data_IF_257605498769
#
_entry.id   IF_257605498769
#
_cell.length_a   1.000
_cell.length_b   1.000
_cell.length_c   1.000
_cell.angle_alpha   90.00
_cell.angle_beta   90.00
_cell.angle_gamma   90.00
#
_symmetry.space_group_name_H-M   'P 1'
#
loop_
_entity.id
_entity.type
_entity.pdbx_description
1 polymer ?
#
# COMPACT_ATOMS: atom_id res chain seq x y z
N UNK A 1 29.49 -27.29 23.88
CA UNK A 1 28.43 -26.33 24.14
C UNK A 1 27.55 -25.83 22.82
N UNK A 2 26.11 -26.50 22.76
CA UNK A 2 25.12 -26.14 21.59
C UNK A 2 25.09 -24.86 21.66
N UNK A 3 24.76 -23.98 20.90
CA UNK A 3 24.60 -22.70 20.51
C UNK A 3 23.27 -23.48 20.38
N UNK A 4 22.43 -22.71 21.39
CA UNK A 4 21.20 -22.63 21.18
C UNK A 4 20.86 -21.13 19.62
N UNK A 5 20.15 -21.69 18.55
CA UNK A 5 19.89 -20.99 17.41
C UNK A 5 18.56 -20.36 18.31
N UNK A 6 19.06 -18.80 18.64
CA UNK A 6 17.79 -17.96 18.77
C UNK A 6 17.35 -16.97 17.60
N UNK A 7 16.20 -17.55 17.36
CA UNK A 7 15.51 -17.72 16.69
C UNK A 7 15.53 -15.82 16.58
N UNK A 8 15.90 -14.96 15.48
CA UNK A 8 15.76 -13.98 15.74
C UNK A 8 14.43 -13.08 15.99
N UNK A 9 14.64 -11.79 16.65
CA UNK A 9 13.37 -10.91 16.76
C UNK A 9 12.78 -10.16 15.42
N UNK A 10 11.98 -9.75 15.19
CA UNK A 10 11.25 -9.44 13.97
C UNK A 10 12.20 -8.47 13.60
N UNK A 11 12.33 -7.30 14.39
CA UNK A 11 13.20 -6.15 14.48
C UNK A 11 14.63 -6.64 14.20
N UNK A 12 14.98 -7.07 14.49
CA UNK A 12 17.06 -8.09 14.94
C UNK A 12 16.65 -8.37 12.78
N UNK A 13 16.14 -8.98 12.32
CA UNK A 13 15.43 -9.60 11.06
C UNK A 13 15.61 -7.84 10.08
N UNK A 14 15.35 -7.57 10.49
CA UNK A 14 14.72 -6.17 9.89
C UNK A 14 16.24 -5.61 9.65
N UNK A 15 16.76 -5.52 10.51
CA UNK A 15 18.03 -4.63 10.81
C UNK A 15 19.10 -5.20 9.92
N UNK A 16 18.93 -6.21 9.86
CA UNK A 16 20.37 -6.94 9.38
C UNK A 16 20.03 -7.00 7.93
N UNK A 17 18.58 -6.85 7.44
CA UNK A 17 18.53 -7.11 5.83
C UNK A 17 18.46 -5.22 5.35
N UNK A 18 18.22 -4.33 6.33
CA UNK A 18 18.45 -3.20 5.73
C UNK A 18 19.90 -3.07 5.24
N UNK A 19 20.75 -3.31 6.45
CA UNK A 19 22.40 -2.91 6.16
C UNK A 19 23.04 -3.85 4.63
N UNK A 20 22.52 -5.02 4.74
CA UNK A 20 22.81 -5.89 2.91
C UNK A 20 22.24 -4.81 2.13
N UNK A 21 21.34 -4.06 1.92
CA UNK A 21 20.44 -3.62 0.76
C UNK A 21 21.30 -1.88 1.11
N UNK A 22 21.25 -1.38 1.79
CA UNK A 22 22.77 -0.17 1.89
C UNK A 22 24.04 -0.20 1.05
N UNK A 23 24.48 -1.71 1.32
CA UNK A 23 25.58 -2.09 0.96
C UNK A 23 24.89 -2.29 -0.64
N UNK A 24 24.06 -2.81 -1.13
CA UNK A 24 23.61 -2.79 -2.89
C UNK A 24 23.28 -1.92 -3.30
N UNK A 25 22.71 -0.53 -2.50
CA UNK A 25 22.56 0.69 -3.22
C UNK A 25 23.54 1.58 -3.94
N UNK A 26 24.47 1.17 -3.47
CA UNK A 26 25.76 1.92 -4.74
C UNK A 26 25.64 1.81 -6.32
N UNK A 27 25.14 1.17 -6.52
CA UNK A 27 24.74 1.31 -8.30
C UNK A 27 23.47 1.80 -8.92
N UNK A 28 24.45 2.84 -9.02
CA UNK A 28 23.37 3.50 -10.35
C UNK A 28 21.56 3.98 -11.07
N UNK A 29 21.74 4.87 -9.85
CA UNK A 29 20.09 5.62 -9.68
C UNK A 29 19.77 6.12 -11.29
N UNK A 30 18.35 6.08 -12.17
CA UNK A 30 18.62 6.60 -13.47
C UNK A 30 18.29 8.00 -13.33
N UNK A 31 18.68 8.74 -13.89
CA UNK A 31 18.26 10.26 -14.27
C UNK A 31 16.81 10.36 -14.40
N UNK A 32 16.26 11.20 -13.71
CA UNK A 32 14.55 11.28 -13.69
C UNK A 32 14.67 12.02 -15.19
N UNK A 33 14.21 12.18 -16.25
CA UNK A 33 13.89 12.91 -17.05
C UNK A 33 12.99 13.78 -17.41
N UNK A 34 12.81 15.35 -17.70
CA UNK A 34 11.87 16.17 -17.64
C UNK A 34 11.25 16.73 -16.24
N UNK A 35 11.67 18.08 -16.38
CA UNK A 35 10.66 19.29 -15.69
C UNK A 35 9.55 18.78 -15.25
N UNK A 36 8.81 17.98 -14.43
CA UNK A 36 7.46 18.06 -14.07
C UNK A 36 6.78 19.02 -14.01
N UNK A 37 5.53 19.55 -14.88
CA UNK A 37 5.12 20.82 -14.00
C UNK A 37 3.83 20.66 -13.23
N UNK A 38 3.92 20.70 -11.95
CA UNK A 38 2.41 21.01 -11.21
C UNK A 38 1.72 22.03 -11.18
N UNK A 39 0.43 21.72 -11.17
CA UNK A 39 -0.53 23.15 -11.75
C UNK A 39 -0.41 23.78 -10.51
N UNK A 40 -0.25 25.30 -11.09
CA UNK A 40 0.07 26.50 -9.91
C UNK A 40 -1.43 26.46 -9.09
N UNK A 41 -2.71 26.01 -9.23
CA UNK A 41 -3.76 26.37 -8.20
C UNK A 41 -3.41 25.20 -7.24
N UNK A 42 -2.90 23.88 -7.38
CA UNK A 42 -2.23 22.83 -6.71
C UNK A 42 -1.17 23.54 -5.41
N UNK A 43 -0.08 24.49 -6.07
CA UNK A 43 0.65 25.10 -4.98
C UNK A 43 0.55 25.89 -4.29
N UNK A 44 -0.52 27.13 -4.96
CA UNK A 44 -1.14 28.20 -4.53
C UNK A 44 -2.05 27.70 -3.11
N UNK A 45 -2.30 26.29 -3.23
CA UNK A 45 -3.51 25.51 -2.24
C UNK A 45 -2.70 25.20 -1.05
N UNK A 46 -1.75 24.43 -1.55
CA UNK A 46 -0.77 23.99 -0.74
C UNK A 46 -0.18 24.90 0.30
N UNK A 47 0.53 26.06 -0.61
CA UNK A 47 1.18 27.56 0.19
C UNK A 47 -0.04 27.81 1.05
N UNK A 48 -1.12 28.44 0.92
CA UNK A 48 -2.21 28.88 1.36
C UNK A 48 -2.49 27.86 2.95
N UNK A 49 -2.44 26.51 2.65
CA UNK A 49 -2.57 25.99 4.15
C UNK A 49 -0.88 25.76 5.10
N UNK A 50 -0.19 25.80 4.30
CA UNK A 50 1.24 25.55 4.81
C UNK A 50 1.23 27.49 5.63
N UNK A 51 1.04 28.05 4.41
CA UNK A 51 1.37 29.50 5.50
C UNK A 51 0.69 30.07 6.48
N UNK A 52 -0.90 29.30 6.84
CA UNK A 52 -1.37 28.73 7.96
C UNK A 52 -1.03 28.57 9.22
N UNK A 53 0.31 27.53 8.96
CA UNK A 53 1.09 26.60 9.77
C UNK A 53 -0.36 25.31 9.57
N UNK A 54 -1.21 25.14 9.25
CA UNK A 54 -1.79 23.83 9.02
C UNK A 54 -0.87 22.70 8.78
N UNK A 55 0.33 22.18 9.66
CA UNK A 55 1.54 21.25 8.96
C UNK A 55 0.84 20.68 10.48
N UNK A 56 0.01 20.35 11.43
CA UNK A 56 -0.24 18.92 12.36
C UNK A 56 -0.79 17.69 11.73
N UNK A 57 -0.28 16.78 12.26
CA UNK A 57 -0.54 15.83 12.01
C UNK A 57 -2.19 15.28 11.68
N UNK A 58 -2.30 14.82 10.57
CA UNK A 58 -3.39 14.35 10.32
C UNK A 58 -4.15 13.16 11.10
N UNK A 59 -5.18 12.72 11.02
CA UNK A 59 -5.76 11.35 11.69
C UNK A 59 -4.99 10.18 11.58
N UNK A 60 -5.03 9.88 12.37
CA UNK A 60 -3.64 8.68 12.10
C UNK A 60 -4.29 7.78 11.12
N UNK A 61 -5.84 7.57 10.64
CA UNK A 61 -6.04 6.61 9.53
C UNK A 61 -5.66 7.40 8.50
N UNK A 62 -5.69 9.00 8.49
CA UNK A 62 -5.96 9.84 7.54
C UNK A 62 -6.85 10.69 7.88
N UNK A 63 -7.10 12.17 6.93
CA UNK A 63 -8.08 12.80 6.79
C UNK A 63 -9.42 12.16 6.12
N UNK A 64 -10.48 11.98 7.05
CA UNK A 64 -11.79 11.91 6.86
C UNK A 64 -12.20 12.05 5.31
N UNK A 65 -12.35 13.02 4.72
CA UNK A 65 -12.69 13.22 3.37
C UNK A 65 -11.78 12.35 2.32
N UNK A 66 -10.72 12.40 2.45
CA UNK A 66 -9.86 11.40 1.93
C UNK A 66 -10.15 10.45 2.00
N UNK A 67 -10.26 9.46 2.86
CA UNK A 67 -10.59 7.77 2.77
C UNK A 67 -12.28 7.49 2.80
N UNK A 68 -13.13 8.45 2.48
CA UNK A 68 -14.33 8.39 2.00
C UNK A 68 -14.38 8.43 0.71
N UNK A 69 -14.00 9.40 -0.31
CA UNK A 69 -13.53 8.78 -1.40
C UNK A 69 -13.06 8.40 -2.18
N UNK A 70 -11.66 7.38 -1.67
CA UNK A 70 -11.02 6.59 -1.56
C UNK A 70 -12.50 5.10 -1.51
N UNK A 71 -13.07 4.83 -0.31
CA UNK A 71 -13.53 4.18 0.16
C UNK A 71 -14.80 4.31 -1.29
N UNK A 72 -15.44 5.44 -1.63
CA UNK A 72 -16.52 5.43 -2.52
C UNK A 72 -15.85 5.25 -3.91
N UNK A 73 -14.28 5.60 -4.35
CA UNK A 73 -14.05 4.77 -6.04
C UNK A 73 -14.22 2.95 -5.78
N UNK A 74 -13.43 2.26 -4.37
CA UNK A 74 -13.35 1.01 -4.50
C UNK A 74 -14.44 0.54 -4.89
N UNK A 75 -15.54 1.17 -4.45
CA UNK A 75 -17.24 0.55 -4.86
C UNK A 75 -17.34 0.11 -6.47
N UNK A 76 -16.23 0.45 -7.34
CA UNK A 76 -16.21 0.41 -9.04
C UNK A 76 -16.23 -1.51 -8.61
N UNK A 77 -15.26 -1.68 -7.74
CA UNK A 77 -14.58 -3.02 -8.01
C UNK A 77 -14.38 -3.61 -6.71
N UNK A 78 -15.77 -3.50 -6.05
CA UNK A 78 -16.22 -4.57 -4.91
C UNK A 78 -17.79 -4.87 -5.40
N UNK A 79 -17.98 -5.64 -4.48
CA UNK A 79 -20.13 -5.81 -5.17
C UNK A 79 -20.47 -5.02 -3.99
N UNK A 80 -19.60 -4.42 -3.09
CA UNK A 80 -20.46 -3.33 -1.40
C UNK A 80 -19.70 -2.28 -1.70
N UNK A 81 -19.93 -1.22 -1.10
CA UNK A 81 -19.21 0.05 -0.58
C UNK A 81 -18.42 0.08 0.57
N UNK A 82 -17.12 0.35 0.57
CA UNK A 82 -16.29 0.44 1.72
C UNK A 82 -16.61 2.09 2.42
N UNK A 83 -16.71 2.20 3.80
CA UNK A 83 -16.45 2.87 4.51
C UNK A 83 -15.45 3.64 4.74
N UNK A 84 -14.93 5.30 4.76
CA UNK A 84 -13.80 5.33 5.44
C UNK A 84 -13.31 5.22 6.59
N UNK A 85 -14.00 4.21 7.52
CA UNK A 85 -13.87 3.38 8.41
C UNK A 85 -12.67 2.24 7.92
N UNK A 86 -13.31 1.73 6.97
CA UNK A 86 -12.42 0.46 6.30
C UNK A 86 -11.28 0.86 5.60
N UNK A 87 -11.16 1.97 5.61
CA UNK A 87 -9.43 2.51 4.99
C UNK A 87 -8.63 3.36 5.20
N UNK A 88 -6.90 2.69 5.43
CA UNK A 88 -6.20 2.87 5.64
C UNK A 88 -5.23 4.13 4.63
N UNK A 89 -4.82 5.43 4.81
CA UNK A 89 -3.98 6.19 4.33
C UNK A 89 -2.57 5.63 4.39
N UNK A 90 -1.76 5.70 3.44
CA UNK A 90 -0.66 5.17 4.08
C UNK A 90 0.30 6.20 2.86
N UNK A 91 1.71 5.71 3.27
CA UNK A 91 3.04 7.10 2.43
C UNK A 91 2.95 6.17 1.03
N UNK A 92 3.07 5.88 1.06
CA UNK A 92 2.98 4.66 -0.52
C UNK A 92 2.22 3.20 -1.05
N UNK A 93 2.14 3.02 -2.09
CA UNK A 93 1.86 1.00 -2.26
C UNK A 93 2.54 0.35 -1.06
N UNK A 94 4.28 0.31 -1.50
CA UNK A 94 4.77 -0.04 -0.75
C UNK A 94 4.84 -0.05 0.80
N UNK A 95 4.46 0.97 1.44
CA UNK A 95 3.80 0.72 2.98
C UNK A 95 2.65 -0.21 3.23
N UNK A 96 1.93 -0.03 2.38
CA UNK A 96 0.18 -0.44 2.26
C UNK A 96 0.04 -2.01 2.28
N UNK A 97 1.69 -2.31 1.43
CA UNK A 97 1.71 -3.58 1.40
C UNK A 97 3.01 -4.15 2.72
N UNK A 98 3.76 -3.62 3.13
CA UNK A 98 4.59 -3.37 4.24
C UNK A 98 3.21 -3.92 5.53
N UNK A 99 2.75 -2.60 6.20
CA UNK A 99 2.07 -2.67 6.92
C UNK A 99 1.16 -4.02 6.50
N UNK A 100 0.20 -4.36 5.60
CA UNK A 100 -0.70 -5.23 5.77
C UNK A 100 0.21 -7.04 5.73
N UNK A 101 1.12 -6.84 5.67
CA UNK A 101 1.92 -8.20 6.22
C UNK A 101 2.08 -8.44 7.76
N UNK A 102 2.29 -7.46 8.23
CA UNK A 102 2.97 -7.60 9.49
C UNK A 102 1.85 -7.69 10.42
N UNK A 103 0.57 -7.04 9.59
CA UNK A 103 -0.86 -6.86 10.79
C UNK A 103 -1.47 -7.82 10.04
N UNK A 104 -1.26 -9.06 9.54
CA UNK A 104 -1.43 -10.05 9.20
C UNK A 104 -0.73 -11.46 9.93
N UNK A 105 0.23 -11.10 10.66
CA UNK A 105 1.34 -11.67 11.34
C UNK A 105 2.49 -12.83 10.36
N UNK A 106 2.75 -12.35 9.14
CA UNK A 106 3.68 -12.53 8.14
C UNK A 106 4.66 -12.56 8.69
N UNK A 107 5.58 -12.96 9.18
CA UNK A 107 7.08 -12.74 9.81
C UNK A 107 7.95 -13.03 8.94
N UNK A 108 9.03 -13.33 8.97
CA UNK A 108 10.27 -13.90 7.98
C UNK A 108 9.87 -15.13 7.96
N UNK A 109 9.75 -16.45 7.31
CA UNK A 109 9.42 -17.54 6.69
C UNK A 109 8.12 -17.74 6.50
N UNK A 110 7.31 -17.08 6.16
CA UNK A 110 5.75 -16.78 6.08
C UNK A 110 5.65 -17.17 4.29
N UNK A 111 4.72 -17.40 4.13
CA UNK A 111 4.32 -18.13 2.84
C UNK A 111 2.90 -17.36 2.16
N UNK A 112 3.27 -16.69 0.63
CA UNK A 112 2.21 -16.46 0.08
C UNK A 112 2.03 -16.83 -1.04
N UNK A 113 0.54 -17.05 -1.26
CA UNK A 113 0.29 -17.26 -3.03
C UNK A 113 0.63 -16.10 -3.80
N UNK A 114 1.30 -16.26 -4.88
CA UNK A 114 1.18 -15.29 -5.91
C UNK A 114 2.13 -15.45 -7.45
N UNK A 115 2.01 -14.92 -8.03
CA UNK A 115 2.71 -14.49 -9.25
C UNK A 115 4.32 -14.65 -9.26
N UNK A 116 4.88 -15.34 -9.68
CA UNK A 116 6.14 -15.17 -10.10
C UNK A 116 6.77 -13.53 -11.03
N UNK A 117 7.68 -12.86 -10.31
CA UNK A 117 8.29 -11.15 -10.72
C UNK A 117 7.24 -10.23 -10.65
N UNK A 118 6.92 -10.36 -9.09
CA UNK A 118 5.83 -9.22 -8.40
C UNK A 118 6.47 -7.75 -8.78
N UNK A 119 5.47 -6.89 -9.17
CA UNK A 119 6.20 -5.73 -8.70
C UNK A 119 7.05 -5.59 -7.01
N UNK A 120 6.06 -6.15 -6.09
CA UNK A 120 6.64 -5.94 -4.94
C UNK A 120 8.13 -7.04 -4.09
N UNK A 121 8.36 -7.69 -5.24
CA UNK A 121 9.14 -8.74 -5.13
C UNK A 121 10.00 -9.01 -4.36
N UNK A 122 10.79 -7.30 -4.06
CA UNK A 122 11.53 -7.33 -3.65
C UNK A 122 11.81 -6.70 -2.12
N UNK A 123 10.49 -6.45 -1.66
CA UNK A 123 9.63 -6.26 -0.34
C UNK A 123 9.68 -7.68 0.48
N UNK A 124 8.72 -8.28 -0.23
CA UNK A 124 9.18 -9.58 0.52
C UNK A 124 9.99 -10.27 0.99
N UNK A 125 11.13 -10.46 -0.39
CA UNK A 125 12.70 -10.82 -0.09
C UNK A 125 13.30 -10.15 0.76
N UNK A 126 12.68 -8.68 1.38
CA UNK A 126 13.24 -7.94 2.28
C UNK A 126 12.35 -8.56 3.62
N UNK A 127 10.68 -8.61 3.69
CA UNK A 127 10.15 -9.18 4.56
C UNK A 127 10.79 -10.58 5.19
N UNK A 128 11.25 -11.55 4.13
CA UNK A 128 11.26 -12.72 3.97
C UNK A 128 10.26 -13.71 3.81
N UNK A 129 9.78 -13.52 3.49
CA UNK A 129 8.12 -13.86 2.91
C UNK A 129 8.06 -14.29 1.82
N UNK A 130 8.13 -16.08 1.61
CA UNK A 130 8.32 -16.78 0.44
C UNK A 130 7.46 -16.59 -0.19
N UNK A 131 7.33 -16.29 -1.97
CA UNK A 131 5.79 -15.91 -2.76
C UNK A 131 6.18 -17.42 -3.43
N UNK A 132 4.85 -18.30 -3.21
CA UNK A 132 4.83 -19.75 -3.71
C UNK A 132 3.77 -20.05 -4.66
N UNK A 133 3.73 -20.94 -5.22
CA UNK A 133 2.89 -21.04 -6.70
C UNK A 133 1.35 -21.46 -6.11
N UNK A 134 0.47 -21.32 -6.52
CA UNK A 134 -0.89 -21.95 -6.02
C UNK A 134 -1.15 -23.41 -5.96
N UNK A 135 0.01 -23.99 -6.48
CA UNK A 135 -0.58 -25.54 -5.62
C UNK A 135 0.40 -26.04 -4.78
N UNK A 136 0.87 -24.84 -4.41
CA UNK A 136 1.58 -25.28 -3.05
C UNK A 136 0.59 -25.93 -1.78
N UNK A 137 0.81 -26.69 -1.38
CA UNK A 137 -0.48 -27.11 -0.05
C UNK A 137 0.02 -26.21 1.21
N UNK A 138 -0.90 -25.36 1.90
CA UNK A 138 -0.75 -25.37 3.36
C UNK A 138 -0.86 -23.50 3.47
N UNK A 139 -1.05 -22.89 1.86
CA UNK A 139 -0.68 -21.69 2.11
C UNK A 139 -1.90 -21.32 1.88
N UNK A 140 -2.40 -20.76 3.02
CA UNK A 140 -3.78 -19.42 3.04
C UNK A 140 -4.02 -18.05 3.24
N UNK A 141 -3.16 -17.46 2.29
CA UNK A 141 -2.93 -16.29 1.60
C UNK A 141 -2.69 -16.02 0.33
N UNK A 142 -3.76 -15.26 -0.47
CA UNK A 142 -3.35 -15.04 -1.61
C UNK A 142 -2.79 -14.08 -2.34
N UNK A 143 -1.47 -13.39 -2.58
CA UNK A 143 -1.55 -11.96 -2.86
C UNK A 143 -1.44 -11.68 -4.23
N UNK A 144 -1.71 -10.87 -5.00
CA UNK A 144 -1.74 -10.76 -6.49
C UNK A 144 -2.02 -8.91 -6.79
N UNK A 145 -1.50 -8.83 -7.95
CA UNK A 145 -1.39 -7.25 -8.82
C UNK A 145 -1.73 -7.28 -9.49
N UNK A 146 -2.25 -5.96 -10.14
CA UNK A 146 -2.89 -6.09 -11.05
C UNK A 146 -2.19 -4.93 -12.20
N UNK A 147 -0.91 -5.27 -11.78
CA UNK A 147 0.31 -4.20 -13.25
C UNK A 147 0.47 -5.05 -14.33
N UNK A 148 0.35 -5.20 -15.37
CA UNK A 148 0.93 -5.72 -16.37
C UNK A 148 -0.37 -6.58 -17.36
N UNK A 149 -1.44 -6.25 -17.48
CA UNK A 149 -2.26 -6.51 -18.28
C UNK A 149 -2.08 -8.18 -18.44
N UNK A 150 -2.32 -9.18 -17.10
CA UNK A 150 -2.16 -10.31 -16.85
C UNK A 150 -4.39 -10.85 -16.79
N UNK A 151 -4.47 -11.50 -17.55
CA UNK A 151 -5.88 -11.78 -17.26
C UNK A 151 -6.22 -12.38 -16.11
N UNK A 152 -6.95 -11.61 -15.60
CA UNK A 152 -8.23 -11.81 -14.04
C UNK A 152 -8.15 -13.81 -14.51
N UNK A 153 -7.54 -14.73 -14.24
CA UNK A 153 -7.98 -15.88 -13.86
C UNK A 153 -8.40 -15.79 -12.14
N UNK A 154 -10.11 -16.24 -12.41
CA UNK A 154 -10.49 -16.16 -10.92
C UNK A 154 -9.73 -17.50 -10.44
N UNK A 155 -8.89 -16.83 -9.49
CA UNK A 155 -8.22 -18.07 -8.51
C UNK A 155 -9.65 -17.97 -7.51
N UNK A 156 -9.96 -19.35 -8.28
CA UNK A 156 -10.90 -19.91 -8.08
C UNK A 156 -10.80 -20.22 -6.52
N UNK A 157 -11.88 -20.15 -5.46
CA UNK A 157 -11.82 -20.20 -3.45
C UNK A 157 -11.02 -21.29 -3.15
N UNK A 158 -10.16 -21.03 -2.34
CA UNK A 158 -9.21 -21.60 -1.61
C UNK A 158 -8.58 -21.19 -0.44
N UNK A 159 -8.29 -19.97 -0.85
CA UNK A 159 -7.31 -19.23 0.36
C UNK A 159 -8.18 -18.25 1.71
N UNK A 160 -8.37 -18.62 3.02
CA UNK A 160 -8.20 -17.89 4.01
C UNK A 160 -8.41 -16.27 3.72
N UNK A 161 -7.48 -15.79 2.95
CA UNK A 161 -6.83 -14.45 3.07
C UNK A 161 -6.89 -14.08 1.36
N UNK A 162 -7.47 -12.83 0.75
CA UNK A 162 -7.02 -12.39 -0.69
C UNK A 162 -6.70 -11.01 -0.49
N UNK A 163 -5.31 -10.57 -1.05
CA UNK A 163 -4.64 -9.69 -0.81
C UNK A 163 -4.50 -9.23 -2.60
N UNK A 164 -5.03 -7.87 -2.83
CA UNK A 164 -4.68 -7.70 -4.71
C UNK A 164 -4.27 -6.30 -3.96
N UNK A 165 -3.15 -5.99 -4.79
CA UNK A 165 -2.47 -4.31 -5.16
C UNK A 165 -3.08 -4.22 -6.45
N UNK A 166 -3.43 -3.02 -5.98
CA UNK A 166 -4.34 -2.06 -7.19
C UNK A 166 -3.45 -1.15 -8.28
N UNK A 167 -2.18 -1.21 -7.64
CA UNK A 167 -1.57 0.01 -8.41
C UNK A 167 -2.21 1.38 -8.70
N UNK A 168 -1.82 1.87 -9.59
CA UNK A 168 -2.37 3.21 -10.13
C UNK A 168 -3.92 3.13 -10.51
N UNK A 169 -4.70 1.98 -10.74
CA UNK A 169 -5.83 1.67 -10.91
C UNK A 169 -7.14 2.22 -10.55
N UNK A 170 -7.02 2.41 -9.09
CA UNK A 170 -8.32 3.24 -8.40
C UNK A 170 -8.22 4.30 -9.31
N UNK A 171 -7.55 5.35 -9.60
CA UNK A 171 -7.98 6.30 -10.21
C UNK A 171 -7.10 6.63 -11.31
N UNK A 172 -6.79 5.30 -12.13
CA UNK A 172 -6.36 5.66 -12.96
C UNK A 172 -6.99 4.84 -14.54
N UNK A 173 -6.41 4.26 -15.19
CA UNK A 173 -6.92 3.42 -16.04
C UNK A 173 -7.76 2.29 -16.11
N UNK A 174 -9.17 2.82 -15.98
CA UNK A 174 -10.09 1.34 -15.48
C UNK A 174 -10.22 0.14 -15.97
N UNK A 175 -9.46 -0.60 -15.30
CA UNK A 175 -10.11 -2.22 -15.93
C UNK A 175 -11.32 -2.54 -15.32
N UNK A 176 -12.02 -2.41 -16.75
CA UNK A 176 -13.77 -3.16 -16.88
C UNK A 176 -13.58 -4.51 -16.64
N UNK A 177 -14.66 -5.18 -15.70
CA UNK A 177 -15.29 -6.59 -15.62
C UNK A 177 -14.65 -6.94 -14.35
N UNK A 178 -13.70 -6.38 -13.41
CA UNK A 178 -12.88 -6.33 -12.50
C UNK A 178 -13.86 -6.45 -11.34
N UNK A 179 -14.00 -7.60 -10.28
CA UNK A 179 -15.12 -7.64 -9.78
C UNK A 179 -14.13 -8.30 -8.44
N UNK A 180 -13.92 -7.80 -7.04
CA UNK A 180 -13.87 -8.42 -6.18
C UNK A 180 -14.24 -8.80 -4.58
N UNK A 181 -14.35 -10.24 -4.34
CA UNK A 181 -15.35 -10.38 -2.93
C UNK A 181 -14.90 -9.39 -1.80
N UNK A 182 -16.23 -9.20 -1.14
CA UNK A 182 -16.10 -7.91 0.13
C UNK A 182 -15.07 -8.30 0.91
N UNK A 183 -14.58 -9.42 1.19
CA UNK A 183 -13.72 -9.62 2.09
C UNK A 183 -12.01 -9.56 1.94
N UNK A 184 -12.27 -9.56 0.41
CA UNK A 184 -10.54 -9.23 0.01
C UNK A 184 -9.69 -8.22 0.58
N UNK A 185 -8.77 -7.70 0.59
CA UNK A 185 -7.57 -6.64 1.55
C UNK A 185 -7.38 -5.85 -0.31
N UNK A 186 -7.75 -4.81 -0.26
CA UNK A 186 -7.20 -4.18 -1.82
C UNK A 186 -6.80 -2.91 -0.90
N UNK A 187 -5.54 -3.04 -2.02
CA UNK A 187 -4.62 -1.69 -1.28
C UNK A 187 -3.74 -1.34 -3.01
N UNK A 188 -3.27 -0.05 -2.98
CA UNK A 188 -2.79 0.73 -4.31
C UNK A 188 -2.34 1.83 -3.77
N UNK A 189 -1.88 3.06 -5.12
CA UNK A 189 -1.42 3.82 -5.33
C UNK A 189 -2.56 4.84 -5.32
N UNK A 190 -2.13 5.98 -4.85
CA UNK A 190 -2.69 7.36 -5.18
C UNK A 190 -2.24 8.13 -6.63
N UNK A 191 -0.87 8.22 -6.44
CA UNK A 191 -0.23 8.21 -8.27
C UNK A 191 -0.87 9.15 -9.12
N UNK A 192 -1.78 8.64 -9.43
CA UNK A 192 -2.25 8.82 -10.54
C UNK A 192 -3.21 9.85 -10.45
N UNK A 193 -4.20 10.35 -9.13
CA UNK A 193 -4.71 11.58 -8.92
C UNK A 193 -3.65 12.71 -9.17
N UNK A 194 -2.04 12.54 -9.07
CA UNK A 194 -1.30 13.72 -8.78
C UNK A 194 0.18 13.38 -9.76
N UNK A 195 -0.07 12.65 -10.48
CA UNK A 195 1.31 12.35 -11.46
C UNK A 195 2.21 11.62 -10.03
N UNK A 196 3.47 11.39 -10.57
CA UNK A 196 4.71 11.46 -9.95
C UNK A 196 4.88 12.79 -9.51
N UNK A 197 4.02 13.78 -8.77
CA UNK A 197 4.79 14.68 -7.94
C UNK A 197 5.27 14.94 -7.01
N UNK A 198 5.77 13.64 -6.38
CA UNK A 198 6.41 13.40 -5.13
C UNK A 198 5.26 13.54 -3.70
N UNK A 199 4.09 13.36 -4.03
CA UNK A 199 3.25 13.72 -3.28
C UNK A 199 2.75 12.00 -2.95
N UNK A 200 3.44 11.00 -2.61
CA UNK A 200 3.44 9.64 -2.85
C UNK A 200 2.31 9.65 -1.75
N UNK A 201 1.29 8.63 -2.20
CA UNK A 201 0.37 8.49 -1.08
C UNK A 201 0.16 6.67 -1.42
N UNK A 202 -0.23 5.79 -0.61
CA UNK A 202 -1.18 4.47 -1.32
C UNK A 202 -2.60 4.44 0.18
N UNK A 203 -3.21 3.75 -0.15
CA UNK A 203 -4.11 3.01 0.72
C UNK A 203 -4.02 1.34 0.96
N UNK A 204 -4.87 1.26 2.32
CA UNK A 204 -4.91 -0.18 2.44
C UNK A 204 -6.55 -0.02 3.11
N UNK A 205 -7.49 -1.14 1.91
CA UNK A 205 -9.09 -1.49 2.64
C UNK A 205 -9.21 -2.17 2.91
N UNK A 206 -9.81 -2.80 4.29
CA UNK A 206 -10.43 -3.82 4.55
C UNK A 206 -11.44 -3.94 5.73
N UNK A 207 -11.81 -4.88 6.27
CA UNK A 207 -12.63 -5.08 6.94
C UNK A 207 -12.07 -4.72 8.63
N UNK A 208 -13.04 -4.04 9.06
CA UNK A 208 -12.69 -3.25 10.21
C UNK A 208 -11.87 -3.88 11.32
N UNK A 209 -12.15 -5.13 11.62
CA UNK A 209 -11.20 -5.70 12.38
C UNK A 209 -10.07 -6.13 12.07
N UNK A 210 -9.57 -6.48 10.88
CA UNK A 210 -8.48 -6.55 9.88
C UNK A 210 -7.42 -5.58 10.01
N UNK A 211 -8.46 -4.08 9.40
CA UNK A 211 -7.76 -2.88 9.35
C UNK A 211 -6.91 -2.41 10.92
N UNK A 212 -7.90 -3.09 12.00
CA UNK A 212 -7.38 -1.80 13.08
C UNK A 212 -5.82 -2.67 13.63
N UNK A 213 -5.45 -4.03 12.84
CA UNK A 213 -4.51 -4.85 13.41
C UNK A 213 -3.39 -3.77 12.35
N UNK A 214 -3.85 -3.93 11.09
CA UNK A 214 -2.87 -3.11 9.84
C UNK A 214 -2.23 -1.68 10.29
N UNK A 215 -3.42 -0.84 10.96
CA UNK A 215 -2.92 0.55 11.71
C UNK A 215 -2.88 0.54 12.72
N UNK A 216 -2.27 -0.60 13.55
CA UNK A 216 -1.33 -0.65 14.80
C UNK A 216 -0.31 -0.34 14.16
N UNK A 217 0.32 -1.66 13.43
CA UNK A 217 1.75 -1.46 12.55
C UNK A 217 2.48 -0.36 11.83
N UNK A 218 1.10 0.79 11.07
CA UNK A 218 0.81 1.62 10.84
C UNK A 218 1.69 3.04 11.45
N UNK A 219 0.86 2.81 13.00
CA UNK A 219 0.57 3.62 13.51
C UNK A 219 2.31 3.42 14.48
N UNK A 220 2.96 2.53 14.51
CA UNK A 220 4.44 1.78 14.89
C UNK A 220 5.31 2.10 14.35
N UNK A 221 5.32 2.57 12.51
CA UNK A 221 6.56 2.59 11.60
C UNK A 221 6.02 3.49 11.03
N UNK A 222 5.05 4.98 10.81
CA UNK A 222 5.51 5.98 10.34
C UNK A 222 4.53 6.92 11.05
N UNK A 223 3.31 6.58 11.98
CA UNK A 223 2.36 7.65 12.28
C UNK A 223 1.14 7.37 11.52
N UNK A 224 1.44 8.66 10.28
CA UNK A 224 0.88 9.09 9.35
C UNK A 224 1.22 9.47 8.02
N UNK A 225 0.63 9.44 7.46
CA UNK A 225 0.91 9.70 5.62
C UNK A 225 0.85 11.35 5.60
N UNK A 226 2.17 11.78 5.08
CA UNK A 226 2.23 13.59 4.91
C UNK A 226 0.87 14.34 5.16
N UNK A 227 0.44 15.25 5.52
CA UNK A 227 -0.67 16.16 5.25
C UNK A 227 -0.74 16.87 4.01
N UNK A 228 0.44 17.32 3.40
CA UNK A 228 0.54 17.98 2.36
C UNK A 228 0.20 17.26 1.14
N UNK A 229 0.93 15.62 1.22
CA UNK A 229 0.48 14.89 0.26
C UNK A 229 -1.10 14.93 0.25
N UNK A 230 -1.70 14.26 1.40
CA UNK A 230 -3.31 14.45 1.82
C UNK A 230 -3.95 15.13 1.11
N UNK A 231 -3.55 16.54 1.42
CA UNK A 231 -4.23 17.98 0.64
C UNK A 231 -4.01 17.86 -0.85
N UNK A 232 -3.03 17.58 -1.18
CA UNK A 232 -2.48 17.25 -2.70
C UNK A 232 -4.16 16.18 -3.32
N UNK A 233 -4.15 15.36 -2.57
CA UNK A 233 -5.03 14.37 -3.21
C UNK A 233 -6.40 14.98 -3.32
N UNK A 234 -6.57 15.23 -1.66
CA UNK A 234 -7.99 16.22 -2.15
C UNK A 234 -8.42 17.39 -3.10
N UNK A 235 -7.73 18.26 -3.09
CA UNK A 235 -7.49 19.10 -4.31
C UNK A 235 -7.76 18.15 -6.04
N UNK A 236 -7.11 17.00 -6.16
CA UNK A 236 -6.66 16.76 -7.60
C UNK A 236 -8.32 15.58 -7.80
N UNK A 237 -8.95 15.67 -6.45
CA UNK A 237 -10.19 14.93 -6.69
C UNK A 237 -11.08 15.97 -6.53
N UNK A 238 -11.23 16.63 -6.81
CA UNK A 238 -12.02 18.52 -6.73
C UNK A 238 -11.95 18.93 -5.22
N UNK A 239 -11.65 18.60 -3.88
CA UNK A 239 -12.07 19.20 -2.88
C UNK A 239 -11.22 20.69 -2.45
N UNK A 240 -11.62 21.46 -3.01
CA UNK A 240 -10.74 22.88 -2.72
C UNK A 240 -10.79 23.19 -1.76
N UNK A 241 -9.76 24.45 -0.74
CA UNK A 241 -9.93 24.66 0.34
C UNK A 241 -11.23 26.58 0.49
#
# INVERSE_FOLDING_TARGET
MNKLNKVPTVAEALSERARVLLDASSEGKPKRKGAIQIPQGLVDSLSYHLGRGETHYPDRPGMADLRDMVGRELGKYLDDSRGGDQVLITASEGEAVFVTMLGLDLVPGGRVSGEKGLHHQKLFDWLGIDVCGAEDMGISIAYRELRGGANMGSSSGGFETEICALGDTLFGEEVTGLKFSPSTILLGSLSSLLGKHGFDLGFVSADTSVLKGITGWKQASSICAPSPSQRAALWALGERP
#
